data_IF_752540111604
#
_entry.id   IF_752540111604
#
_cell.length_a   1.000
_cell.length_b   1.000
_cell.length_c   1.000
_cell.angle_alpha   90.00
_cell.angle_beta   90.00
_cell.angle_gamma   90.00
#
_symmetry.space_group_name_H-M   'P 1'
#
loop_
_entity.id
_entity.type
_entity.pdbx_description
1 polymer ?
#
# COMPACT_ATOMS: atom_id res chain seq x y z
N UNK A 1 12.81 -0.24 -4.04
CA UNK A 1 13.31 0.21 -1.84
C UNK A 1 12.50 -1.41 -1.47
N UNK A 2 13.41 -2.34 -1.20
CA UNK A 2 12.65 -3.47 -0.06
C UNK A 2 12.16 -2.96 1.23
N UNK A 3 10.75 -2.90 1.31
CA UNK A 3 9.92 -2.33 2.23
C UNK A 3 10.12 -3.37 3.28
N UNK A 4 10.69 -4.85 3.42
CA UNK A 4 11.16 -5.65 4.48
C UNK A 4 12.14 -5.07 5.21
N UNK A 5 13.08 -4.23 4.74
CA UNK A 5 13.97 -3.89 5.43
C UNK A 5 13.93 -1.92 6.01
N UNK A 6 12.65 -1.68 5.83
CA UNK A 6 12.82 -0.49 5.71
C UNK A 6 11.76 -0.39 7.20
N UNK A 7 12.36 0.89 8.20
CA UNK A 7 11.71 1.32 9.83
C UNK A 7 11.16 3.08 9.14
N UNK A 8 9.78 2.95 9.43
CA UNK A 8 9.39 4.49 9.32
C UNK A 8 9.16 4.91 11.03
N UNK A 9 9.76 6.13 10.71
CA UNK A 9 9.51 7.17 11.98
C UNK A 9 9.08 8.37 11.94
N UNK A 10 8.36 8.97 12.50
CA UNK A 10 7.96 9.89 12.73
C UNK A 10 8.88 11.07 13.20
N UNK A 11 9.14 12.49 12.61
CA UNK A 11 9.76 13.45 12.56
C UNK A 11 8.51 14.53 13.12
N UNK A 12 9.05 15.31 14.37
CA UNK A 12 8.74 16.42 14.73
C UNK A 12 9.06 17.62 13.75
N UNK A 13 8.26 18.26 14.17
CA UNK A 13 8.24 19.97 12.81
C UNK A 13 9.45 20.54 13.60
N UNK A 14 9.98 20.37 14.81
CA UNK A 14 11.14 21.01 15.45
C UNK A 14 12.76 20.36 14.71
N UNK A 15 12.51 18.79 14.49
CA UNK A 15 13.32 18.30 13.81
C UNK A 15 13.59 18.13 12.72
N UNK A 16 12.66 18.31 12.03
CA UNK A 16 12.20 18.56 10.38
C UNK A 16 12.43 19.44 9.69
N UNK A 17 12.21 20.98 10.69
CA UNK A 17 11.84 21.92 10.14
C UNK A 17 10.13 21.97 8.83
N UNK A 18 9.97 20.84 9.24
CA UNK A 18 8.57 21.05 8.29
C UNK A 18 7.36 20.21 9.12
N UNK A 19 6.08 20.97 8.62
CA UNK A 19 4.85 19.84 9.78
C UNK A 19 4.89 18.57 8.80
N UNK A 20 4.02 17.81 9.36
CA UNK A 20 3.66 16.59 9.10
C UNK A 20 4.72 15.53 8.51
N UNK A 21 5.98 15.59 8.84
CA UNK A 21 7.31 14.56 8.34
C UNK A 21 6.69 13.40 8.65
N UNK A 22 7.34 12.24 8.05
CA UNK A 22 7.74 11.33 8.50
C UNK A 22 8.99 10.35 7.45
N UNK A 23 9.59 9.78 7.94
CA UNK A 23 10.86 9.05 7.58
C UNK A 23 10.82 7.58 6.92
N UNK A 24 11.25 7.23 5.83
CA UNK A 24 11.41 5.62 5.46
C UNK A 24 12.35 5.29 5.59
N UNK A 25 13.21 4.69 6.51
CA UNK A 25 14.87 4.61 6.43
C UNK A 25 14.96 3.08 6.25
N UNK A 26 15.83 2.80 4.65
CA UNK A 26 15.94 1.77 4.21
C UNK A 26 17.86 1.65 4.37
N UNK A 27 18.61 0.60 5.25
CA UNK A 27 19.88 0.39 4.89
C UNK A 27 20.70 1.37 4.09
N UNK A 28 20.09 1.53 2.93
CA UNK A 28 21.04 1.83 1.97
C UNK A 28 20.61 3.14 1.69
N UNK A 29 19.36 3.93 1.68
CA UNK A 29 18.68 5.41 1.65
C UNK A 29 17.56 5.64 2.93
N UNK A 30 17.59 6.97 3.23
CA UNK A 30 16.37 7.58 3.74
C UNK A 30 15.60 8.34 2.80
N UNK A 31 14.15 8.31 2.80
CA UNK A 31 13.10 9.10 2.56
C UNK A 31 12.58 9.87 3.38
N UNK A 32 12.80 11.31 3.16
CA UNK A 32 11.54 12.13 4.20
C UNK A 32 10.24 12.60 3.25
N UNK A 33 9.55 12.22 3.55
CA UNK A 33 7.99 12.18 3.43
C UNK A 33 6.91 13.41 3.73
N UNK A 34 6.27 13.84 2.95
CA UNK A 34 4.89 14.98 4.34
C UNK A 34 4.01 15.07 3.51
N UNK A 35 3.00 14.38 4.80
CA UNK A 35 1.51 14.81 4.56
C UNK A 35 1.10 15.76 4.71
N UNK A 36 -0.70 15.99 4.55
CA UNK A 36 -1.15 17.23 3.88
C UNK A 36 -1.35 17.67 5.55
N UNK A 37 -1.81 16.42 6.34
CA UNK A 37 -2.19 16.56 7.66
C UNK A 37 -1.49 16.03 8.50
N UNK A 38 -1.81 15.95 10.08
CA UNK A 38 -1.26 14.85 11.05
C UNK A 38 -1.87 14.09 11.32
N UNK A 39 -2.95 13.75 11.04
CA UNK A 39 -4.46 12.76 10.87
C UNK A 39 -3.50 11.97 9.66
N UNK A 40 -3.30 12.40 8.31
CA UNK A 40 -2.76 11.76 6.75
C UNK A 40 -1.39 11.04 7.63
N UNK A 41 -0.68 11.75 8.30
CA UNK A 41 0.89 11.36 8.62
C UNK A 41 0.57 10.40 9.58
N UNK A 42 -0.13 9.98 10.01
CA UNK A 42 0.01 9.23 11.25
C UNK A 42 -0.97 7.68 10.79
N UNK A 43 -1.47 8.13 9.58
CA UNK A 43 -2.60 6.84 8.83
C UNK A 43 -1.03 6.39 8.30
N UNK A 44 -0.71 7.06 7.15
CA UNK A 44 0.84 6.30 6.49
C UNK A 44 1.81 5.97 7.00
N UNK A 45 1.81 6.23 8.63
CA UNK A 45 2.87 5.73 9.58
C UNK A 45 2.02 4.34 9.71
N UNK A 46 0.59 4.03 10.56
CA UNK A 46 0.58 3.48 10.89
C UNK A 46 0.03 2.24 9.45
N UNK A 47 -0.77 2.53 8.58
CA UNK A 47 0.03 1.48 7.28
C UNK A 47 1.18 0.95 6.89
N UNK A 48 2.12 1.68 6.51
CA UNK A 48 3.92 1.24 6.37
C UNK A 48 4.35 0.38 7.14
N UNK A 49 3.92 0.76 8.62
CA UNK A 49 4.53 -0.49 9.87
C UNK A 49 4.03 -1.46 9.85
N UNK A 50 2.26 -1.50 9.46
CA UNK A 50 1.40 -2.89 9.24
C UNK A 50 2.47 -3.67 8.42
N UNK A 51 2.61 -2.94 7.04
CA UNK A 51 2.25 -3.50 6.15
C UNK A 51 3.86 -4.25 6.19
N UNK A 52 4.83 -3.33 6.96
CA UNK A 52 6.44 -4.02 6.71
C UNK A 52 6.06 -5.52 8.04
N UNK A 53 5.44 -5.16 9.11
CA UNK A 53 5.02 -6.09 9.92
C UNK A 53 4.34 -7.72 9.36
N UNK A 54 3.79 -7.57 8.09
CA UNK A 54 2.67 -8.36 7.46
C UNK A 54 4.00 -9.04 6.62
N UNK A 55 4.49 -8.34 6.10
CA UNK A 55 5.93 -8.91 4.79
C UNK A 55 6.77 -9.69 5.99
N UNK A 56 7.17 -8.91 7.11
CA UNK A 56 8.01 -10.22 8.00
C UNK A 56 7.25 -11.71 8.19
N UNK A 57 6.20 -11.43 9.04
CA UNK A 57 5.10 -12.71 8.93
C UNK A 57 4.61 -13.48 8.20
N UNK A 58 4.67 -12.80 6.59
CA UNK A 58 4.79 -13.73 5.01
C UNK A 58 5.54 -14.64 4.98
N UNK A 59 7.37 -14.27 5.23
CA UNK A 59 8.25 -14.77 5.24
C UNK A 59 8.46 -15.96 6.01
N UNK A 60 7.74 -16.03 7.26
CA UNK A 60 7.83 -17.50 8.14
C UNK A 60 6.69 -18.18 8.22
N UNK A 61 5.76 -17.84 7.19
CA UNK A 61 4.44 -19.20 6.79
C UNK A 61 5.24 -19.72 5.52
N UNK A 62 6.03 -19.82 4.67
CA UNK A 62 6.49 -20.20 3.78
C UNK A 62 7.00 -21.43 4.43
N UNK A 63 7.67 -21.62 5.17
CA UNK A 63 8.01 -23.22 5.94
C UNK A 63 6.97 -24.28 5.62
N UNK A 64 5.62 -24.37 4.98
CA UNK A 64 4.85 -25.53 5.11
C UNK A 64 4.02 -25.56 3.99
N UNK A 65 4.53 -26.68 3.28
CA UNK A 65 3.65 -27.26 2.02
C UNK A 65 2.27 -27.41 2.45
N UNK A 66 1.42 -26.83 1.17
CA UNK A 66 0.03 -27.96 1.38
C UNK A 66 -0.50 -27.03 -0.47
N UNK A 67 0.11 -28.43 -1.36
CA UNK A 67 -0.76 -28.03 -2.47
C UNK A 67 -2.38 -28.50 -2.29
N UNK A 68 -3.09 -27.90 -3.18
CA UNK A 68 -3.68 -28.49 -3.56
C UNK A 68 -4.83 -27.20 -4.71
N UNK A 69 -4.91 -28.19 -6.13
CA UNK A 69 -5.82 -27.71 -7.23
C UNK A 69 -7.03 -27.79 -7.28
N UNK A 70 -8.09 -27.38 -6.84
CA UNK A 70 -9.72 -27.85 -7.41
C UNK A 70 -10.62 -26.94 -7.75
N UNK A 71 -10.85 -26.58 -9.04
CA UNK A 71 -12.37 -26.15 -9.52
C UNK A 71 -12.73 -24.86 -9.10
N UNK A 72 -13.35 -24.14 -10.21
CA UNK A 72 -14.48 -23.41 -10.77
C UNK A 72 -15.37 -22.40 -9.35
N UNK A 73 -15.40 -21.49 -9.90
CA UNK A 73 -16.51 -20.66 -10.10
C UNK A 73 -17.70 -20.22 -8.68
N UNK A 74 -16.61 -19.29 -7.92
CA UNK A 74 -16.79 -17.52 -8.13
C UNK A 74 -16.05 -16.92 -8.20
N UNK A 75 -16.54 -14.95 -7.99
CA UNK A 75 -15.34 -13.96 -8.10
C UNK A 75 -14.69 -14.29 -6.71
N UNK A 76 -13.74 -15.19 -6.29
CA UNK A 76 -13.04 -15.06 -5.22
C UNK A 76 -11.88 -13.68 -5.07
N UNK A 77 -12.22 -13.05 -4.78
CA UNK A 77 -11.21 -11.89 -3.99
C UNK A 77 -10.18 -12.14 -4.00
N UNK A 78 -8.79 -12.50 -4.57
CA UNK A 78 -7.56 -12.53 -4.39
C UNK A 78 -6.95 -12.54 -3.29
N UNK A 79 -6.81 -13.47 -2.42
CA UNK A 79 -6.31 -12.83 -1.09
C UNK A 79 -6.09 -12.08 -0.97
N UNK A 80 -4.77 -11.93 -1.62
CA UNK A 80 -3.38 -10.01 -1.11
C UNK A 80 -4.35 -9.04 -1.43
N UNK A 81 -5.53 -8.54 -2.39
CA UNK A 81 -6.38 -7.53 -2.44
C UNK A 81 -7.11 -7.41 -1.24
N UNK A 82 -7.96 -8.39 -0.41
CA UNK A 82 -8.49 -8.38 0.78
C UNK A 82 -7.69 -8.00 1.74
N UNK A 83 -6.56 -8.44 1.96
CA UNK A 83 -5.74 -7.97 3.50
C UNK A 83 -4.81 -6.48 2.61
N UNK A 84 -4.64 -5.95 1.25
CA UNK A 84 -4.37 -4.76 1.52
C UNK A 84 -5.71 -4.24 1.74
N UNK A 85 -7.31 -4.14 1.55
CA UNK A 85 -8.35 -3.45 1.99
C UNK A 85 -8.35 -3.42 3.45
N UNK A 86 -7.91 -4.60 3.85
CA UNK A 86 -7.81 -4.26 5.17
C UNK A 86 -6.63 -3.98 6.19
N UNK A 87 -5.61 -3.41 5.26
CA UNK A 87 -4.54 -2.41 5.87
C UNK A 87 -4.87 -1.33 6.32
N UNK A 88 -5.93 -0.96 5.47
CA UNK A 88 -6.24 0.87 6.28
C UNK A 88 -7.70 1.04 5.37
N UNK A 89 -8.70 1.99 6.32
CA UNK A 89 -9.85 2.59 5.84
C UNK A 89 -9.81 3.12 4.63
N UNK A 90 -8.97 4.19 4.39
CA UNK A 90 -8.41 4.28 2.90
C UNK A 90 -8.65 3.33 1.85
N UNK A 91 -8.18 2.34 2.19
CA UNK A 91 -8.43 1.13 0.88
C UNK A 91 -9.82 1.15 0.66
N UNK A 92 -10.53 1.22 1.29
CA UNK A 92 -11.78 0.57 0.84
C UNK A 92 -12.71 1.72 0.11
N UNK A 93 -12.19 3.00 -0.45
CA UNK A 93 -12.36 3.79 -1.25
C UNK A 93 -11.18 4.16 -2.47
N UNK A 94 -11.68 4.50 -3.82
CA UNK A 94 -11.31 4.71 -4.84
C UNK A 94 -10.31 6.03 -4.99
N UNK A 95 -9.06 6.10 -4.56
CA UNK A 95 -8.08 6.94 -4.67
C UNK A 95 -8.51 8.74 -5.27
N UNK A 96 -8.71 8.02 -6.23
CA UNK A 96 -9.19 9.50 -7.47
C UNK A 96 -10.38 10.28 -6.94
N UNK A 97 -11.65 9.15 -6.89
CA UNK A 97 -12.53 9.51 -7.58
C UNK A 97 -13.60 8.99 -5.80
N UNK A 98 -13.30 8.79 -4.98
CA UNK A 98 -13.77 8.35 -3.46
C UNK A 98 -14.49 7.49 -3.41
N UNK A 99 -14.78 6.94 -4.72
CA UNK A 99 -16.02 5.76 -4.73
C UNK A 99 -15.98 4.37 -3.93
N UNK A 100 -16.64 3.53 -3.61
CA UNK A 100 -16.52 2.42 -3.46
C UNK A 100 -15.92 0.94 -3.74
N UNK A 101 -15.51 0.39 -3.11
CA UNK A 101 -15.13 -1.06 -3.56
C UNK A 101 -13.63 -0.72 -4.51
N UNK A 102 -12.76 -0.52 -4.51
CA UNK A 102 -11.71 -0.63 -5.50
C UNK A 102 -10.76 -1.62 -5.87
N UNK A 103 -11.47 -2.14 -6.59
CA UNK A 103 -10.66 -3.53 -7.17
C UNK A 103 -9.52 -3.75 -7.76
N UNK A 104 -8.66 -2.54 -8.55
CA UNK A 104 -7.56 -2.07 -9.16
C UNK A 104 -6.91 -1.40 -8.30
N UNK A 105 -5.07 -2.20 -8.81
CA UNK A 105 -3.66 -1.24 -7.81
C UNK A 105 -2.88 -0.82 -9.04
N UNK A 106 -2.78 0.66 -8.93
CA UNK A 106 -1.72 1.12 -9.27
C UNK A 106 -0.52 0.52 -8.47
N UNK A 107 0.29 -0.30 -8.77
CA UNK A 107 1.51 -0.52 -7.96
C UNK A 107 2.28 0.24 -7.91
N UNK A 108 2.73 1.40 -8.38
CA UNK A 108 3.60 2.08 -8.83
C UNK A 108 3.67 2.96 -7.84
N UNK A 109 1.95 3.62 -7.84
CA UNK A 109 1.68 4.79 -7.14
C UNK A 109 1.25 4.16 -5.41
N UNK A 110 1.56 2.80 -5.12
CA UNK A 110 0.76 2.41 -3.66
C UNK A 110 -1.03 2.45 -4.02
N UNK A 111 -1.52 2.51 -4.64
CA UNK A 111 -3.00 3.22 -4.38
C UNK A 111 -4.48 2.02 -5.17
N UNK A 112 -5.25 1.97 -4.61
CA UNK A 112 -6.15 1.34 -5.21
C UNK A 112 -7.44 2.11 -5.73
N UNK A 113 -8.13 1.37 -7.12
CA UNK A 113 -8.64 2.10 -8.12
C UNK A 113 -10.25 1.28 -8.09
N UNK A 114 -10.93 2.30 -8.74
CA UNK A 114 -12.52 1.40 -9.32
C UNK A 114 -11.70 1.43 -10.67
N UNK A 115 -13.43 0.43 -11.21
CA UNK A 115 -12.67 -0.09 -12.45
C UNK A 115 -12.68 1.36 -13.53
N UNK A 116 -13.51 2.42 -13.56
CA UNK A 116 -13.44 3.50 -14.16
C UNK A 116 -12.06 4.46 -14.03
N UNK A 117 -11.92 4.92 -12.97
CA UNK A 117 -10.19 5.43 -12.74
C UNK A 117 -8.90 4.47 -13.20
N UNK A 118 -9.12 3.38 -13.21
CA UNK A 118 -7.97 1.95 -13.37
C UNK A 118 -8.17 2.28 -15.29
N UNK A 119 -9.25 2.78 -15.66
CA UNK A 119 -9.19 2.77 -17.24
C UNK A 119 -8.60 3.94 -17.67
N UNK A 120 -8.70 5.25 -16.91
CA UNK A 120 -7.93 6.28 -16.88
C UNK A 120 -6.92 6.29 -16.52
N UNK A 121 -6.33 5.45 -15.82
CA UNK A 121 -5.09 5.47 -15.65
C UNK A 121 -4.05 4.15 -16.73
N UNK A 122 -4.79 3.48 -17.13
CA UNK A 122 -4.74 2.57 -18.25
C UNK A 122 -4.14 3.44 -19.69
N UNK A 123 -4.87 4.47 -19.56
CA UNK A 123 -4.75 5.61 -20.66
C UNK A 123 -3.31 6.11 -20.86
N UNK A 124 -2.76 6.43 -19.75
CA UNK A 124 -1.69 7.05 -19.87
C UNK A 124 -1.13 6.21 -19.87
N UNK A 125 -0.48 5.17 -19.97
CA UNK A 125 0.58 3.90 -20.41
C UNK A 125 0.94 3.16 -19.34
N UNK A 126 2.10 2.40 -19.43
CA UNK A 126 2.51 1.72 -18.12
C UNK A 126 3.72 2.12 -18.10
N UNK A 127 4.60 3.26 -19.07
CA UNK A 127 5.20 3.89 -18.49
C UNK A 127 5.10 5.20 -16.97
N UNK A 128 3.81 5.19 -17.31
CA UNK A 128 3.38 6.37 -16.20
C UNK A 128 2.70 5.55 -15.27
N UNK A 129 1.72 5.02 -15.23
CA UNK A 129 0.74 4.20 -14.60
C UNK A 129 0.75 2.14 -14.46
N UNK A 130 0.98 1.78 -14.03
CA UNK A 130 1.16 0.24 -13.21
C UNK A 130 -0.03 -0.47 -12.73
N UNK A 131 -1.14 -0.89 -13.71
CA UNK A 131 -2.99 -1.29 -13.18
C UNK A 131 -2.44 -2.52 -13.30
N UNK A 132 -2.47 -3.13 -12.06
CA UNK A 132 -2.83 -4.97 -12.08
C UNK A 132 -4.04 -4.92 -11.11
#
# INVERSE_FOLDING_TARGET
VNLLLCTVQLKDATESGRRFCFEVLNPTRSLTLQAESETERRLWVGVMRSAIELAYHSLDTTGGIASNSTKLGAAAESAPLAELRKAGAHNLACADCAGPSPDWAAINWGVLLCIECSGIHRSLGVHVSKVR
#
